data_IF_360339400870
#
_entry.id   IF_360339400870
#
_cell.length_a   1.000
_cell.length_b   1.000
_cell.length_c   1.000
_cell.angle_alpha   90.00
_cell.angle_beta   90.00
_cell.angle_gamma   90.00
#
_symmetry.space_group_name_H-M   'P 1'
#
loop_
_entity.id
_entity.type
_entity.pdbx_description
1 polymer ?
#
# COMPACT_ATOMS: atom_id res chain seq x y z
N UNK A 1 42.35 -28.00 13.00
CA UNK A 1 41.94 -26.21 12.68
C UNK A 1 40.51 -26.30 11.45
N UNK A 2 39.92 -26.41 11.86
CA UNK A 2 38.65 -26.60 10.88
C UNK A 2 37.84 -25.05 10.85
N UNK A 3 38.03 -24.35 9.40
CA UNK A 3 37.73 -22.94 9.33
C UNK A 3 36.20 -23.21 8.49
N UNK A 4 35.39 -22.90 9.59
CA UNK A 4 33.98 -23.05 9.48
C UNK A 4 33.80 -21.52 8.73
N UNK A 5 33.92 -21.46 7.62
CA UNK A 5 33.07 -20.05 6.67
C UNK A 5 32.42 -20.15 7.17
N UNK A 6 31.65 -19.26 7.77
CA UNK A 6 30.83 -18.28 7.96
C UNK A 6 29.81 -17.96 6.60
N UNK A 7 29.15 -18.38 5.75
CA UNK A 7 28.54 -17.60 4.73
C UNK A 7 27.37 -16.58 5.19
N UNK A 8 27.99 -15.74 5.42
CA UNK A 8 26.96 -14.05 5.00
C UNK A 8 26.24 -14.36 4.14
N UNK A 9 25.46 -15.12 3.98
CA UNK A 9 24.33 -14.90 2.87
C UNK A 9 24.09 -13.70 2.67
N UNK A 10 24.50 -12.85 1.18
CA UNK A 10 23.84 -11.58 0.82
C UNK A 10 22.38 -11.40 0.98
N UNK A 11 21.75 -10.20 1.40
CA UNK A 11 20.52 -10.18 1.03
C UNK A 11 20.33 -10.06 -0.48
N UNK A 12 18.81 -10.47 -0.51
CA UNK A 12 18.30 -10.33 -1.82
C UNK A 12 17.48 -9.17 -2.03
N UNK A 13 16.97 -8.52 -3.41
CA UNK A 13 16.52 -7.32 -3.74
C UNK A 13 15.33 -6.88 -2.66
N UNK A 14 14.88 -8.18 -2.32
CA UNK A 14 13.32 -8.13 -2.04
C UNK A 14 14.08 -8.54 -0.04
N UNK A 15 14.77 -8.57 0.15
CA UNK A 15 15.01 -8.69 1.76
C UNK A 15 15.70 -7.26 1.87
N UNK A 16 16.44 -6.51 0.83
CA UNK A 16 16.71 -5.41 1.35
C UNK A 16 16.08 -4.21 1.25
N UNK A 17 15.13 -4.37 0.63
CA UNK A 17 13.76 -3.39 0.20
C UNK A 17 12.89 -3.81 1.95
N UNK A 18 12.42 -4.85 2.02
CA UNK A 18 12.12 -5.23 3.27
C UNK A 18 12.32 -4.94 4.10
N UNK A 19 13.95 -4.56 4.42
CA UNK A 19 14.79 -4.16 5.68
C UNK A 19 14.40 -2.64 5.89
N UNK A 20 14.66 -2.15 3.95
CA UNK A 20 14.57 -0.47 4.60
C UNK A 20 13.36 0.03 4.64
N UNK A 21 11.88 -0.90 4.94
CA UNK A 21 10.51 -0.49 5.28
C UNK A 21 10.04 -1.12 6.52
N UNK A 22 11.56 -1.96 7.27
CA UNK A 22 11.10 -2.31 8.44
C UNK A 22 11.10 -1.53 9.02
N UNK A 23 10.54 -1.48 10.49
CA UNK A 23 10.35 -0.87 11.72
C UNK A 23 10.79 -1.49 13.36
N UNK A 24 10.90 -1.18 14.24
CA UNK A 24 11.16 -1.27 15.17
C UNK A 24 12.14 -2.73 15.31
N UNK A 25 12.86 -2.98 14.35
CA UNK A 25 14.75 -3.76 14.09
C UNK A 25 15.21 -3.26 14.63
N UNK A 26 16.13 -4.26 15.52
CA UNK A 26 17.45 -4.21 16.15
C UNK A 26 18.32 -3.58 14.77
N UNK A 27 18.95 -2.64 15.15
CA UNK A 27 20.10 -1.89 13.95
C UNK A 27 21.14 -2.89 13.38
N UNK A 28 21.53 -4.02 13.96
CA UNK A 28 22.50 -5.30 13.37
C UNK A 28 21.60 -6.31 12.70
N UNK A 29 20.30 -6.17 13.13
CA UNK A 29 19.56 -7.70 12.31
C UNK A 29 19.66 -6.91 10.63
N UNK A 30 19.98 -8.09 10.17
CA UNK A 30 20.09 -8.05 8.38
C UNK A 30 18.53 -9.48 8.37
N UNK A 31 17.57 -8.30 7.45
CA UNK A 31 16.24 -8.95 7.58
C UNK A 31 16.18 -9.95 6.47
N UNK A 32 16.11 -11.32 6.40
CA UNK A 32 15.95 -12.33 5.79
C UNK A 32 14.95 -13.27 5.70
N UNK A 33 14.95 -14.27 4.34
CA UNK A 33 13.97 -15.32 4.47
C UNK A 33 12.89 -15.78 5.39
N UNK A 34 11.94 -16.03 5.72
CA UNK A 34 11.10 -16.42 7.36
C UNK A 34 11.39 -15.59 8.59
N UNK A 35 11.96 -14.74 8.25
CA UNK A 35 11.57 -13.25 9.35
C UNK A 35 10.42 -12.77 9.56
N UNK A 36 9.56 -12.50 10.50
CA UNK A 36 8.35 -11.84 11.10
C UNK A 36 8.94 -10.08 11.23
N UNK A 37 8.46 -9.23 10.29
CA UNK A 37 8.54 -7.98 10.01
C UNK A 37 6.97 -6.96 10.30
N UNK A 38 7.18 -5.70 11.03
CA UNK A 38 6.60 -5.16 11.06
C UNK A 38 6.74 -3.74 10.09
N UNK A 39 6.16 -3.36 8.97
CA UNK A 39 6.97 -2.84 7.99
C UNK A 39 5.62 -1.22 7.71
N UNK A 40 6.32 -0.30 7.22
CA UNK A 40 6.19 0.97 6.94
C UNK A 40 5.87 1.47 5.61
N UNK A 41 4.83 0.52 4.52
CA UNK A 41 5.16 1.34 3.44
C UNK A 41 5.27 2.72 2.66
N UNK A 42 6.28 2.76 1.88
CA UNK A 42 5.88 4.45 1.60
C UNK A 42 4.61 4.30 0.40
N UNK A 43 3.54 3.72 0.28
CA UNK A 43 2.22 4.05 -0.35
C UNK A 43 1.34 2.93 -0.33
N UNK A 44 -0.11 3.07 -0.26
CA UNK A 44 -0.86 2.15 0.11
C UNK A 44 -2.07 2.70 -0.73
N UNK A 45 -2.40 2.17 -1.52
CA UNK A 45 -3.15 2.11 -2.56
C UNK A 45 -4.58 1.76 -2.42
N UNK A 46 -5.95 2.07 -2.65
CA UNK A 46 -7.12 1.32 -2.31
C UNK A 46 -7.83 2.12 -3.97
N UNK A 47 -9.25 0.99 -4.18
CA UNK A 47 -9.07 1.37 -5.26
C UNK A 47 -11.61 1.60 -4.92
N UNK A 48 -12.04 1.15 -5.74
CA UNK A 48 -13.59 1.17 -5.67
C UNK A 48 -14.18 0.37 -4.31
N UNK A 49 -13.24 -0.49 -3.61
CA UNK A 49 -12.93 -1.17 -1.92
C UNK A 49 -13.00 0.43 -1.44
N UNK A 50 -12.71 1.19 -1.17
CA UNK A 50 -12.13 2.42 -0.46
C UNK A 50 -13.45 2.74 0.19
N UNK A 51 -14.95 2.59 -0.42
CA UNK A 51 -16.13 2.68 0.39
C UNK A 51 -16.51 1.89 1.87
N UNK A 52 -15.34 0.61 1.61
CA UNK A 52 -15.21 -0.62 2.64
C UNK A 52 -14.83 -0.21 3.52
N UNK A 53 -13.52 0.02 3.10
CA UNK A 53 -12.52 0.99 3.99
C UNK A 53 -12.78 2.30 5.33
N UNK A 54 -13.08 2.90 4.72
CA UNK A 54 -13.72 3.82 5.83
C UNK A 54 -14.31 3.78 6.82
N UNK A 55 -15.42 2.83 6.88
CA UNK A 55 -16.05 2.47 7.95
C UNK A 55 -15.03 1.73 8.74
N UNK A 56 -14.21 1.04 8.39
CA UNK A 56 -13.26 0.07 9.52
C UNK A 56 -11.97 1.46 9.75
N UNK A 57 -11.93 2.34 9.31
CA UNK A 57 -11.02 3.14 9.69
C UNK A 57 -11.72 3.83 10.91
N UNK A 58 -13.00 4.15 10.62
CA UNK A 58 -13.52 4.63 11.80
C UNK A 58 -13.81 4.39 12.65
N UNK A 59 -14.21 2.93 12.77
CA UNK A 59 -14.44 1.77 13.74
C UNK A 59 -13.33 1.65 14.35
N UNK A 60 -12.42 1.71 13.97
CA UNK A 60 -11.21 1.58 15.03
C UNK A 60 -10.83 3.03 15.72
N UNK A 61 -12.05 4.18 15.94
CA UNK A 61 -11.75 5.36 16.43
C UNK A 61 -10.80 6.23 16.26
N UNK A 62 -10.29 5.97 14.96
CA UNK A 62 -9.24 7.26 13.99
C UNK A 62 -9.86 8.01 13.64
N UNK A 63 -9.54 9.21 13.24
CA UNK A 63 -10.77 10.70 12.74
C UNK A 63 -9.37 11.18 11.93
N UNK A 64 -8.07 10.91 11.91
CA UNK A 64 -6.89 11.37 10.93
C UNK A 64 -6.54 10.31 10.29
N UNK A 65 -6.00 10.79 9.08
CA UNK A 65 -5.15 9.83 8.80
C UNK A 65 -3.45 10.20 9.41
N UNK A 66 -2.92 9.07 9.36
CA UNK A 66 -1.25 9.20 10.13
C UNK A 66 -1.03 10.09 9.00
N UNK A 67 -0.61 9.73 7.80
CA UNK A 67 0.42 10.72 6.85
C UNK A 67 -0.76 10.62 5.78
N UNK A 68 -1.79 11.78 5.00
CA UNK A 68 -2.24 11.73 3.90
C UNK A 68 -1.96 11.01 2.49
N UNK A 69 -0.34 12.05 2.61
CA UNK A 69 0.46 11.45 1.05
C UNK A 69 0.75 9.86 1.08
N UNK A 70 0.53 9.17 2.01
CA UNK A 70 1.03 8.02 1.72
C UNK A 70 -0.22 6.89 0.94
N UNK A 71 -1.34 7.34 1.20
CA UNK A 71 -2.77 7.13 0.89
C UNK A 71 -3.04 7.32 -0.64
N UNK A 72 -3.65 6.78 -1.39
CA UNK A 72 -3.62 6.94 -3.35
C UNK A 72 -5.07 5.95 -3.00
N UNK A 73 -6.18 6.50 -3.55
CA UNK A 73 -7.11 6.32 -3.99
C UNK A 73 -7.62 6.16 -5.58
N UNK A 74 -8.09 5.31 -6.32
CA UNK A 74 -7.96 5.61 -7.31
C UNK A 74 -9.36 4.67 -7.52
N UNK A 75 -10.38 5.29 -8.72
CA UNK A 75 -11.29 4.32 -9.21
C UNK A 75 -11.27 3.93 -10.69
N UNK A 76 -11.44 2.58 -10.77
CA UNK A 76 -11.15 2.02 -11.83
C UNK A 76 -12.05 0.68 -12.25
N UNK A 77 -12.74 -0.42 -10.60
CA UNK A 77 -12.87 -1.59 -11.25
C UNK A 77 -14.51 -1.22 -11.59
N UNK A 78 -15.11 -0.49 -10.97
CA UNK A 78 -16.47 -0.44 -11.50
C UNK A 78 -17.11 1.18 -12.44
N UNK A 79 -16.38 1.36 -13.24
CA UNK A 79 -16.08 2.55 -14.05
C UNK A 79 -17.29 2.58 -15.10
N UNK A 80 -18.07 1.25 -15.50
CA UNK A 80 -18.81 0.97 -16.72
C UNK A 80 -20.12 1.41 -15.51
N UNK A 81 -20.51 1.03 -14.24
CA UNK A 81 -21.57 0.88 -13.30
C UNK A 81 -21.95 2.12 -13.54
N UNK A 82 -23.13 3.08 -14.39
CA UNK A 82 -23.80 4.50 -14.23
C UNK A 82 -24.91 4.44 -13.66
N UNK A 83 -25.18 2.97 -12.81
CA UNK A 83 -26.12 3.50 -11.51
C UNK A 83 -25.92 3.84 -10.52
N UNK A 84 -27.15 5.06 -10.06
CA UNK A 84 -27.08 5.86 -9.05
C UNK A 84 -26.65 5.53 -7.58
N UNK A 85 -26.78 4.15 -7.61
CA UNK A 85 -25.95 3.88 -6.31
C UNK A 85 -24.46 3.75 -6.59
N UNK A 86 -24.06 3.41 -7.48
CA UNK A 86 -22.59 3.39 -7.44
C UNK A 86 -21.76 4.77 -7.84
N UNK A 87 -22.74 5.67 -8.69
CA UNK A 87 -22.25 7.53 -8.72
C UNK A 87 -22.21 7.58 -7.20
N UNK A 88 -23.23 7.51 -6.36
CA UNK A 88 -23.48 8.17 -5.03
C UNK A 88 -22.19 7.58 -4.47
N UNK A 89 -21.37 6.25 -4.32
CA UNK A 89 -20.81 5.59 -3.51
C UNK A 89 -19.17 6.12 -4.06
N UNK A 90 -18.88 6.75 -5.33
CA UNK A 90 -18.23 7.45 -5.84
C UNK A 90 -18.02 8.68 -5.53
N UNK A 91 -19.04 9.20 -5.73
CA UNK A 91 -18.65 11.07 -4.86
C UNK A 91 -18.45 10.57 -3.33
N UNK A 92 -18.95 9.72 -2.35
CA UNK A 92 -18.74 9.93 -0.93
C UNK A 92 -17.33 9.42 -0.72
N UNK A 93 -16.56 8.56 -1.77
CA UNK A 93 -15.48 8.20 -1.99
C UNK A 93 -14.44 9.47 -1.97
N UNK A 94 -14.58 10.12 -3.23
CA UNK A 94 -14.34 11.63 -3.19
C UNK A 94 -14.11 12.40 -2.21
N UNK A 95 -15.28 12.61 -1.55
CA UNK A 95 -15.41 13.88 -0.64
C UNK A 95 -14.69 13.38 0.31
N UNK A 96 -14.44 11.88 0.90
CA UNK A 96 -13.73 11.68 2.18
C UNK A 96 -12.30 12.10 1.32
N UNK A 97 -11.93 11.81 0.23
CA UNK A 97 -10.45 11.78 -0.20
C UNK A 97 -10.04 13.05 -0.10
N UNK A 98 -10.78 14.20 -0.61
CA UNK A 98 -10.84 15.62 -0.46
C UNK A 98 -10.43 15.97 1.24
N UNK A 99 -11.66 15.51 1.64
CA UNK A 99 -11.79 16.29 3.33
C UNK A 99 -10.60 15.69 4.15
N UNK A 100 -9.68 14.40 3.79
CA UNK A 100 -8.61 14.16 4.73
C UNK A 100 -7.43 13.97 3.68
N UNK A 101 -6.94 14.95 2.77
CA UNK A 101 -5.75 15.08 1.92
C UNK A 101 -5.40 13.98 0.68
N UNK A 102 -6.09 13.07 0.70
CA UNK A 102 -5.77 12.03 0.17
C UNK A 102 -5.33 12.58 -1.75
N UNK A 103 -4.35 11.50 -1.73
CA UNK A 103 -4.24 11.73 -3.65
C UNK A 103 -5.34 10.74 -4.04
N UNK A 104 -6.32 11.47 -5.00
CA UNK A 104 -8.10 11.02 -5.64
C UNK A 104 -7.54 11.07 -7.12
N UNK A 105 -7.89 9.77 -7.93
CA UNK A 105 -7.62 9.38 -9.04
C UNK A 105 -8.80 9.58 -9.36
N UNK A 106 -9.95 9.69 -10.59
CA UNK A 106 -11.73 9.23 -10.49
C UNK A 106 -11.58 8.43 -12.08
N UNK A 107 -12.70 7.89 -11.86
CA UNK A 107 -13.43 6.99 -12.15
C UNK A 107 -13.42 7.35 -14.08
N UNK A 108 -12.02 6.51 -14.83
CA UNK A 108 -11.82 7.32 -16.01
C UNK A 108 -10.31 7.62 -16.26
N UNK A 109 -9.69 8.07 -15.51
CA UNK A 109 -8.33 8.74 -15.24
C UNK A 109 -7.71 7.12 -15.65
N UNK A 110 -7.89 6.19 -15.64
CA UNK A 110 -7.07 4.79 -15.72
C UNK A 110 -6.85 3.51 -14.63
N UNK A 111 -6.82 2.70 -14.99
CA UNK A 111 -6.43 1.14 -14.20
C UNK A 111 -5.61 1.59 -12.53
N UNK A 112 -5.82 1.93 -11.56
CA UNK A 112 -5.37 1.51 -10.79
C UNK A 112 -3.72 1.37 -10.23
N UNK A 113 -3.37 0.36 -10.36
CA UNK A 113 -2.23 -0.19 -10.78
C UNK A 113 -1.20 0.88 -12.07
N UNK A 114 -1.57 1.01 -13.21
CA UNK A 114 -1.20 1.62 -14.21
C UNK A 114 -0.74 3.55 -13.33
N UNK A 115 -1.57 4.06 -12.70
CA UNK A 115 -1.62 5.11 -12.09
C UNK A 115 -0.52 5.28 -11.12
N UNK A 116 -0.44 4.18 -10.12
CA UNK A 116 0.86 3.72 -9.10
C UNK A 116 1.89 4.02 -9.67
N UNK A 117 2.35 3.47 -11.02
CA UNK A 117 3.77 3.45 -11.93
C UNK A 117 3.64 4.60 -12.43
N UNK A 118 2.58 5.69 -13.39
CA UNK A 118 2.86 6.75 -14.01
C UNK A 118 3.37 7.79 -13.01
N UNK A 119 2.50 7.69 -11.70
CA UNK A 119 2.39 8.71 -10.90
C UNK A 119 3.65 9.00 -10.31
N UNK A 120 4.85 7.82 -10.27
CA UNK A 120 5.71 7.33 -9.72
C UNK A 120 5.71 7.39 -7.90
N UNK A 121 4.60 6.49 -7.72
CA UNK A 121 4.19 6.18 -6.36
C UNK A 121 5.33 5.06 -6.36
N UNK A 122 4.67 3.56 -7.21
CA UNK A 122 5.60 2.33 -7.78
C UNK A 122 6.68 3.05 -8.39
N UNK A 123 7.76 2.90 -8.07
CA UNK A 123 9.62 2.40 -8.83
C UNK A 123 10.22 1.73 -7.53
N UNK A 124 11.77 1.82 -8.47
CA UNK A 124 12.89 0.97 -8.10
C UNK A 124 12.99 1.04 -6.42
N UNK A 125 13.55 0.04 -5.64
CA UNK A 125 13.45 -0.08 -4.39
C UNK A 125 12.46 0.76 -3.39
N UNK A 126 11.71 0.61 -3.96
CA UNK A 126 10.09 1.19 -2.76
C UNK A 126 9.59 -0.04 -2.32
N UNK A 127 8.28 -0.44 -0.82
CA UNK A 127 7.26 -0.60 -1.09
C UNK A 127 6.09 -0.39 -0.69
N UNK A 128 5.30 -0.93 -1.57
CA UNK A 128 4.11 -0.64 -2.05
C UNK A 128 3.06 -1.58 -1.79
N UNK A 129 2.16 -1.46 -1.36
CA UNK A 129 0.72 -2.16 -0.72
C UNK A 129 -0.36 -1.73 -0.85
N UNK A 130 -1.22 -2.52 -1.47
CA UNK A 130 -2.87 -2.46 -1.97
C UNK A 130 -3.48 -2.90 -1.51
N UNK A 131 -5.05 -2.75 -1.41
CA UNK A 131 -6.21 -3.48 -1.04
C UNK A 131 -6.64 -4.11 -2.42
N UNK A 132 -5.73 -4.92 -3.53
CA UNK A 132 -5.75 -5.63 -4.39
C UNK A 132 -5.45 -6.25 -4.39
N UNK A 133 -5.56 -7.69 -5.42
CA UNK A 133 -4.80 -8.89 -5.52
C UNK A 133 -3.27 -8.88 -6.54
N UNK A 134 -3.30 -7.96 -7.41
CA UNK A 134 -2.52 -7.59 -8.46
C UNK A 134 -1.65 -7.09 -7.98
N UNK A 135 -1.19 -6.48 -6.63
CA UNK A 135 -0.37 -5.45 -6.44
C UNK A 135 1.55 -5.97 -6.53
N UNK A 136 0.83 -7.50 -6.76
CA UNK A 136 2.83 -7.96 -7.02
C UNK A 136 3.16 -7.41 -8.13
N UNK A 137 3.03 -6.84 -8.89
CA UNK A 137 2.73 -6.65 -10.87
C UNK A 137 3.76 -5.44 -10.22
N UNK A 138 4.01 -4.80 -9.40
CA UNK A 138 4.98 -3.27 -8.95
C UNK A 138 6.60 -4.13 -9.01
N UNK A 139 6.67 -5.36 -8.89
CA UNK A 139 7.99 -6.30 -9.13
C UNK A 139 8.36 -6.12 -10.62
N UNK A 140 7.78 -6.16 -11.36
CA UNK A 140 8.27 -5.29 -12.38
C UNK A 140 9.12 -4.31 -12.81
N UNK A 141 8.75 -3.10 -11.92
CA UNK A 141 9.57 -2.01 -11.88
C UNK A 141 10.74 -2.35 -10.45
N UNK A 142 11.26 -3.12 -9.76
CA UNK A 142 11.96 -3.50 -8.74
C UNK A 142 11.46 -2.67 -7.86
N UNK A 143 10.00 -2.71 -7.60
CA UNK A 143 9.25 -2.07 -5.89
C UNK A 143 8.64 -3.50 -5.53
N UNK A 144 8.91 -3.76 -4.40
CA UNK A 144 8.08 -4.75 -3.49
C UNK A 144 6.52 -4.03 -3.77
N UNK A 145 6.02 -4.63 -4.38
CA UNK A 145 4.55 -4.80 -4.12
C UNK A 145 3.82 -5.62 -3.51
N UNK A 146 2.79 -5.64 -2.35
CA UNK A 146 2.20 -6.41 -1.68
C UNK A 146 0.68 -6.51 -1.59
N UNK A 147 -0.41 -7.01 -2.02
CA UNK A 147 -1.95 -6.90 -1.81
C UNK A 147 -1.86 -7.40 -0.24
N UNK A 148 -2.92 -6.45 0.21
CA UNK A 148 -2.72 -6.37 1.65
C UNK A 148 -5.04 -6.38 1.50
N UNK A 149 -5.60 -6.76 2.72
CA UNK A 149 -7.08 -6.85 2.57
C UNK A 149 -7.48 -5.25 3.42
N UNK A 150 -8.84 -5.05 3.46
CA UNK A 150 -9.27 -3.55 3.68
C UNK A 150 -9.10 -3.52 5.10
N UNK A 151 -9.02 -4.30 6.20
CA UNK A 151 -8.37 -4.47 7.70
C UNK A 151 -7.06 -3.73 7.78
N UNK A 152 -6.35 -3.81 7.19
CA UNK A 152 -4.89 -3.60 6.63
C UNK A 152 -4.41 -2.18 6.75
N UNK A 153 -5.32 -1.89 4.99
CA UNK A 153 -5.30 -0.43 5.14
C UNK A 153 -5.84 0.46 5.41
N UNK A 154 -6.85 -0.14 6.32
CA UNK A 154 -7.55 0.54 7.79
C UNK A 154 -6.46 1.51 8.75
N UNK A 155 -5.85 0.28 9.08
CA UNK A 155 -4.86 -0.01 10.13
C UNK A 155 -3.46 0.92 9.70
N UNK A 156 -3.14 0.78 8.23
CA UNK A 156 -2.02 1.22 8.07
C UNK A 156 -2.37 2.88 7.50
N UNK A 157 -3.51 3.33 7.68
CA UNK A 157 -4.35 4.85 7.28
C UNK A 157 -4.25 5.24 8.45
N UNK A 158 -4.57 4.80 9.75
CA UNK A 158 -4.29 5.16 10.88
C UNK A 158 -3.22 4.77 11.53
N UNK A 159 -2.24 4.37 11.33
CA UNK A 159 -0.74 4.35 12.32
C UNK A 159 0.66 4.44 11.51
N UNK A 160 0.30 4.38 9.94
CA UNK A 160 1.07 4.88 8.95
C UNK A 160 2.05 3.11 8.51
N UNK A 161 1.69 2.45 8.87
CA UNK A 161 2.24 0.95 9.66
C UNK A 161 1.21 -0.42 9.69
#
# INVERSE_FOLDING_TARGET
MTFKMERTMSQTLIEKIAQKFAFGLDAKHEVHAGDYLSIKPAYVMTHDNTGAVIPKFKSIGATKLFNPRQVVNTLDHNVQDKTEKNLEKYKKIEEFAKSMGIDFYPAGRGIGHQIMCEEGYAFPGTMVVASDSHSNMYGGLGCLGTPIVRTDAAAIWATGR
#
